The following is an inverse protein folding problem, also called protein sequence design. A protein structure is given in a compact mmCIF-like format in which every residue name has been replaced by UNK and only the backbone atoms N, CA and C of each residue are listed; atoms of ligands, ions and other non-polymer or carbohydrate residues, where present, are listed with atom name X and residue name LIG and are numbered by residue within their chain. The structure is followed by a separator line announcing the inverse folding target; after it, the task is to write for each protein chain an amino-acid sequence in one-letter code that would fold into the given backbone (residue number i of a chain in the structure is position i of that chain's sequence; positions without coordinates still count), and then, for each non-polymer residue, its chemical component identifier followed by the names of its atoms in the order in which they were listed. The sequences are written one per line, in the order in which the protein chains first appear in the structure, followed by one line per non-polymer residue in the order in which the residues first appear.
data_IF_766548175232
#
_entry.id   IF_766548175232
#
_cell.length_a   1.000
_cell.length_b   1.000
_cell.length_c   1.000
_cell.angle_alpha   90.00
_cell.angle_beta   90.00
_cell.angle_gamma   90.00
#
_symmetry.space_group_name_H-M   'P 1'
#
loop_
_entity.id
_entity.type
_entity.pdbx_description
1 polymer ?
#
# COMPACT_ATOMS: atom_id res chain seq x y z
N UNK A 1 -20.03 7.76 8.85
CA UNK A 1 -20.16 8.15 7.13
C UNK A 1 -20.22 7.17 6.48
N UNK A 2 -20.88 7.14 5.16
CA UNK A 2 -20.79 6.60 3.92
C UNK A 2 -19.74 6.21 3.34
N UNK A 3 -18.46 5.64 2.99
CA UNK A 3 -17.12 5.61 2.52
C UNK A 3 -17.13 4.30 1.48
N UNK A 4 -16.84 5.20 -0.27
CA UNK A 4 -16.87 4.27 -1.05
C UNK A 4 -14.81 4.12 -0.84
N UNK A 5 -14.78 2.63 -1.27
CA UNK A 5 -13.36 2.19 -0.99
C UNK A 5 -13.00 1.60 -2.62
N UNK A 6 -12.41 2.00 -2.97
CA UNK A 6 -11.43 1.12 -4.13
C UNK A 6 -10.28 0.05 -3.99
N UNK A 7 -10.46 -0.99 -4.91
CA UNK A 7 -9.16 -2.18 -4.10
C UNK A 7 -9.82 -2.73 -2.81
N UNK A 8 -11.11 -2.54 -2.25
CA UNK A 8 -11.95 -3.19 -1.19
C UNK A 8 -11.41 -4.64 -0.93
N UNK A 9 -10.79 -5.27 -1.93
CA UNK A 9 -11.06 -6.69 -1.61
C UNK A 9 -9.54 -7.19 -1.48
N UNK A 10 -8.88 -6.54 -2.12
CA UNK A 10 -7.23 -6.87 -1.83
C UNK A 10 -7.18 -7.03 -0.39
N UNK A 11 -5.21 -7.10 -0.53
CA UNK A 11 -4.67 -7.11 0.74
C UNK A 11 -4.93 -5.81 2.10
N UNK A 12 -4.75 -4.73 1.28
CA UNK A 12 -4.76 -3.68 2.08
C UNK A 12 -6.03 -3.09 2.46
N UNK A 13 -7.03 -3.28 1.29
CA UNK A 13 -8.27 -2.73 0.94
C UNK A 13 -9.41 -3.45 1.94
N UNK A 14 -9.02 -4.63 1.98
CA UNK A 14 -10.22 -5.78 3.20
C UNK A 14 -9.68 -5.66 4.89
N UNK A 15 -8.47 -5.14 5.07
CA UNK A 15 -8.25 -4.70 6.33
C UNK A 15 -8.70 -3.12 6.51
N UNK A 16 -8.88 -2.11 5.54
CA UNK A 16 -9.60 -1.14 5.24
C UNK A 16 -11.51 -1.63 5.70
N UNK A 17 -11.57 -2.27 5.06
CA UNK A 17 -13.06 -2.39 4.92
C UNK A 17 -13.37 -2.45 6.23
N UNK A 18 -13.16 -3.65 6.93
CA UNK A 18 -12.96 -4.46 8.69
C UNK A 18 -12.54 -3.26 9.55
N UNK A 19 -11.83 -2.20 9.52
CA UNK A 19 -11.31 -0.88 10.31
C UNK A 19 -12.51 0.10 9.91
N UNK A 20 -13.31 0.55 8.91
CA UNK A 20 -14.39 1.16 9.03
C UNK A 20 -15.37 0.64 9.24
N UNK A 21 -15.42 -0.08 9.03
CA UNK A 21 -17.22 -1.33 9.71
C UNK A 21 -16.97 -1.32 10.90
N UNK A 22 -15.87 -1.38 11.75
CA UNK A 22 -15.25 -1.84 13.00
C UNK A 22 -15.62 -0.47 13.89
N UNK A 23 -15.85 0.66 13.40
CA UNK A 23 -15.39 2.24 13.58
C UNK A 23 -17.29 2.71 13.49
N UNK A 24 -18.02 1.94 12.74
CA UNK A 24 -19.80 2.29 12.52
C UNK A 24 -19.25 2.75 11.49
N UNK A 25 -18.83 3.19 10.36
CA UNK A 25 -19.03 3.37 9.09
C UNK A 25 -19.90 2.78 8.05
N UNK A 26 -20.64 2.76 7.50
CA UNK A 26 -20.80 2.52 6.19
C UNK A 26 -20.19 2.59 5.12
N UNK A 27 -19.77 0.83 4.46
CA UNK A 27 -18.97 0.74 3.39
C UNK A 27 -19.24 0.33 2.21
N UNK A 28 -19.43 0.73 1.24
CA UNK A 28 -19.47 0.78 -0.42
C UNK A 28 -18.36 0.15 -1.01
N UNK A 29 -17.62 -0.52 -0.76
CA UNK A 29 -16.25 -1.63 -2.01
C UNK A 29 -16.98 -2.00 -3.23
N UNK A 30 -15.59 -1.39 -4.08
CA UNK A 30 -15.60 -1.54 -5.43
C UNK A 30 -14.71 -2.64 -5.94
N UNK A 31 -15.44 -3.88 -6.71
CA UNK A 31 -14.59 -4.80 -6.89
C UNK A 31 -15.13 -5.35 -8.28
N UNK A 32 -14.06 -6.02 -8.62
CA UNK A 32 -14.42 -6.42 -10.06
C UNK A 32 -14.76 -8.18 -10.48
N UNK A 33 -15.20 -8.98 -9.27
CA UNK A 33 -15.51 -10.11 -9.27
C UNK A 33 -16.69 -10.48 -8.63
N UNK A 34 -17.29 -11.66 -9.21
CA UNK A 34 -18.77 -12.26 -7.89
C UNK A 34 -17.99 -13.10 -6.53
N UNK A 35 -16.64 -13.48 -6.41
CA UNK A 35 -16.19 -13.82 -4.90
C UNK A 35 -15.71 -12.75 -4.34
N UNK A 36 -15.34 -11.35 -4.78
CA UNK A 36 -14.95 -10.19 -4.08
C UNK A 36 -16.46 -9.51 -3.95
N UNK A 37 -17.58 -10.11 -4.22
CA UNK A 37 -19.16 -9.28 -3.95
C UNK A 37 -19.26 -10.48 -2.47
N UNK A 38 -19.30 -11.57 -2.58
CA UNK A 38 -19.35 -12.21 -1.57
C UNK A 38 -18.29 -11.72 -0.53
N UNK A 39 -16.96 -11.30 -0.44
CA UNK A 39 -16.39 -10.85 0.18
C UNK A 39 -16.29 -9.82 1.15
N UNK A 40 -17.15 -8.44 0.41
CA UNK A 40 -17.55 -7.92 0.89
C UNK A 40 -18.58 -7.74 1.73
N UNK A 41 -19.66 -8.58 1.09
CA UNK A 41 -21.21 -8.80 2.05
C UNK A 41 -21.03 -9.71 3.14
N UNK A 42 -19.97 -10.60 2.97
CA UNK A 42 -19.88 -11.49 4.46
C UNK A 42 -19.25 -10.65 5.31
N UNK A 43 -18.41 -9.86 4.74
CA UNK A 43 -17.98 -8.68 6.29
C UNK A 43 -19.11 -7.53 6.03
N UNK A 44 -20.07 -7.75 5.71
CA UNK A 44 -21.35 -6.64 6.16
C UNK A 44 -20.77 -4.79 5.26
N UNK A 45 -20.36 -5.28 4.29
CA UNK A 45 -20.16 -4.06 3.07
C UNK A 45 -21.20 -4.47 2.27
N UNK A 46 -21.50 -3.00 1.72
CA UNK A 46 -21.90 -2.92 0.64
C UNK A 46 -20.99 -3.20 -0.85
N UNK A 47 -21.37 -4.26 -1.90
CA UNK A 47 -20.42 -4.00 -3.01
C UNK A 47 -20.93 -3.53 -4.31
N UNK A 48 -19.96 -3.08 -4.88
CA UNK A 48 -20.58 -2.23 -5.98
C UNK A 48 -19.18 -2.63 -7.27
N UNK A 49 -20.23 -3.77 -8.22
CA UNK A 49 -19.33 -4.49 -9.19
C UNK A 49 -18.91 -3.09 -10.27
N UNK A 50 -17.74 -3.41 -10.66
CA UNK A 50 -16.73 -2.80 -11.70
C UNK A 50 -15.55 -2.27 -11.53
N UNK A 51 -14.85 -1.62 -12.29
CA UNK A 51 -13.13 -1.41 -12.19
C UNK A 51 -12.79 -0.23 -12.32
N UNK A 52 -11.76 0.43 -12.22
CA UNK A 52 -11.38 1.96 -11.92
C UNK A 52 -11.27 2.33 -13.33
N UNK A 53 -11.24 1.79 -13.96
CA UNK A 53 -11.18 2.23 -15.08
C UNK A 53 -12.59 2.91 -15.91
N UNK A 54 -13.67 2.55 -15.15
CA UNK A 54 -15.27 3.31 -15.43
C UNK A 54 -15.29 4.35 -14.65
N UNK A 55 -15.25 5.11 -14.84
CA UNK A 55 -15.04 6.83 -14.52
C UNK A 55 -16.63 7.37 -13.89
N UNK A 56 -17.60 6.95 -15.05
CA UNK A 56 -18.73 7.36 -14.62
C UNK A 56 -18.84 6.63 -13.53
N UNK A 57 -19.10 5.14 -13.08
CA UNK A 57 -19.97 4.85 -11.91
C UNK A 57 -18.68 5.64 -11.11
N UNK A 58 -17.31 5.23 -11.30
CA UNK A 58 -16.51 6.04 -10.17
C UNK A 58 -16.82 7.22 -9.12
N UNK A 59 -17.26 7.84 -10.47
CA UNK A 59 -18.05 9.32 -10.17
C UNK A 59 -19.49 9.18 -9.43
N UNK A 60 -20.44 8.16 -9.49
CA UNK A 60 -21.55 8.26 -9.06
C UNK A 60 -21.32 7.58 -7.83
N UNK A 61 -20.72 6.61 -7.21
CA UNK A 61 -20.49 6.05 -6.53
C UNK A 61 -19.99 7.32 -5.32
N UNK A 62 -18.83 7.67 -5.87
CA UNK A 62 -17.96 9.01 -5.32
C UNK A 62 -19.24 10.00 -4.46
N UNK A 63 -19.96 10.64 -5.31
CA UNK A 63 -20.98 11.38 -4.72
C UNK A 63 -21.76 11.20 -4.23
N UNK A 64 -22.11 9.83 -3.86
CA UNK A 64 -23.23 9.25 -2.90
C UNK A 64 -22.47 8.93 -1.34
N UNK A 65 -21.58 9.48 -1.59
CA UNK A 65 -20.65 8.94 -0.15
C UNK A 65 -19.75 10.31 0.46
N UNK A 66 -19.61 10.68 1.62
CA UNK A 66 -19.06 11.42 2.38
C UNK A 66 -17.50 11.17 2.41
N UNK A 67 -16.63 9.93 1.89
CA UNK A 67 -15.90 10.02 1.82
C UNK A 67 -15.08 8.87 0.92
N UNK A 68 -14.30 9.12 -0.42
CA UNK A 68 -13.17 8.30 -0.85
C UNK A 68 -12.39 7.73 -0.58
N UNK A 69 -11.71 6.19 0.01
CA UNK A 69 -10.38 5.77 -0.15
C UNK A 69 -10.20 5.16 -1.59
N UNK A 70 -9.05 5.64 -1.86
CA UNK A 70 -8.70 5.05 -3.32
C UNK A 70 -7.05 3.52 -2.62
N UNK A 71 -7.34 2.32 -3.11
CA UNK A 71 -6.68 1.65 -2.42
C UNK A 71 -5.96 0.52 -3.91
N UNK A 72 -7.60 0.84 -5.24
CA UNK A 72 -7.15 0.23 -6.32
C UNK A 72 -6.05 0.66 -7.43
N UNK A 73 -4.86 0.15 -7.86
CA UNK A 73 -3.93 0.34 -8.79
C UNK A 73 -3.95 -0.89 -9.31
N UNK A 74 -4.01 -0.69 -11.25
CA UNK A 74 -3.64 -1.37 -11.95
C UNK A 74 -2.04 -2.08 -12.18
N UNK A 75 -1.64 -3.46 -11.59
CA UNK A 75 -0.20 -4.21 -11.10
C UNK A 75 0.22 -4.28 -12.45
N UNK A 76 0.28 -3.74 -13.47
CA UNK A 76 0.36 -3.96 -14.80
C UNK A 76 2.05 -3.46 -14.65
N UNK A 77 2.88 -4.24 -14.70
CA UNK A 77 4.04 -3.89 -15.12
C UNK A 77 4.68 -3.77 -16.69
N UNK A 78 4.17 -4.49 -17.39
CA UNK A 78 4.83 -4.02 -18.57
C UNK A 78 4.52 -2.78 -19.44
N UNK A 79 3.16 -2.43 -18.97
CA UNK A 79 2.84 -0.81 -19.26
C UNK A 79 2.31 -0.30 -17.58
N UNK A 80 3.48 0.46 -16.82
CA UNK A 80 3.39 0.57 -15.68
C UNK A 80 2.97 2.63 -16.17
N UNK A 81 3.47 2.56 -17.06
CA UNK A 81 2.65 4.32 -17.45
C UNK A 81 0.89 4.38 -17.92
N UNK A 82 1.19 3.62 -18.27
CA UNK A 82 -0.57 3.14 -18.49
C UNK A 82 -1.43 3.16 -17.12
N UNK A 83 -0.93 2.07 -16.41
CA UNK A 83 -1.49 2.23 -15.04
C UNK A 83 -1.46 3.35 -14.15
N UNK A 84 -1.13 3.88 -14.16
CA UNK A 84 -0.26 5.36 -13.36
C UNK A 84 -1.43 6.45 -13.82
N UNK A 85 -1.91 6.52 -15.47
CA UNK A 85 -2.61 7.34 -16.41
C UNK A 85 -4.03 6.75 -15.64
N UNK A 86 -3.99 5.43 -15.50
CA UNK A 86 -5.77 4.67 -15.07
C UNK A 86 -5.73 5.52 -13.62
N UNK A 87 -4.70 5.35 -12.73
CA UNK A 87 -4.71 5.60 -11.30
C UNK A 87 -5.57 7.04 -11.31
N UNK A 88 -4.39 8.14 -12.20
CA UNK A 88 -4.36 9.39 -12.09
C UNK A 88 -6.27 9.72 -12.38
N UNK A 89 -6.85 9.13 -13.45
CA UNK A 89 -7.89 9.34 -14.18
C UNK A 89 -9.30 8.96 -13.17
N UNK A 90 -8.72 8.00 -12.52
CA UNK A 90 -9.72 7.14 -11.07
C UNK A 90 -10.00 8.54 -9.80
N UNK A 91 -8.57 9.00 -9.50
CA UNK A 91 -8.50 9.79 -8.79
C UNK A 91 -9.12 11.51 -9.24
N UNK A 92 -9.12 11.80 -9.95
CA UNK A 92 -9.32 12.96 -10.91
C UNK A 92 -11.09 12.81 -10.68
N UNK A 93 -11.91 11.65 -11.34
CA UNK A 93 -13.06 11.43 -11.27
C UNK A 93 -13.79 11.29 -10.42
N UNK A 94 -12.75 10.88 -8.90
CA UNK A 94 -13.34 10.43 -7.77
C UNK A 94 -13.92 12.17 -7.05
N UNK A 95 -12.67 12.93 -7.38
CA UNK A 95 -12.11 14.19 -6.65
C UNK A 95 -12.87 15.13 -7.19
N UNK A 96 -13.72 15.24 -8.18
CA UNK A 96 -14.31 16.41 -8.58
C UNK A 96 -15.51 16.14 -8.70
N UNK A 97 -15.91 14.86 -8.40
CA UNK A 97 -17.59 15.48 -7.53
C UNK A 97 -17.05 15.53 -6.33
N UNK A 98 -16.82 15.03 -5.60
CA UNK A 98 -16.67 15.37 -4.14
C UNK A 98 -15.94 16.81 -4.14
N UNK A 99 -15.27 17.42 -4.64
CA UNK A 99 -15.55 18.89 -4.61
C UNK A 99 -16.42 19.66 -5.01
N UNK A 100 -17.14 19.40 -6.48
CA UNK A 100 -18.33 19.54 -6.54
C UNK A 100 -19.48 19.69 -5.80
N UNK A 101 -19.70 18.24 -5.27
CA UNK A 101 -20.95 18.04 -4.11
C UNK A 101 -20.37 18.95 -2.99
N UNK A 102 -19.36 19.92 -2.18
CA UNK A 102 -18.84 20.36 -1.60
C UNK A 102 -19.18 19.85 0.15
N UNK A 103 -19.52 20.35 1.21
CA UNK A 103 -19.10 20.30 2.65
C UNK A 103 -17.85 19.46 2.66
N UNK A 104 -17.69 18.71 3.87
CA UNK A 104 -16.33 18.30 4.55
C UNK A 104 -16.34 16.92 4.08
N UNK A 105 -16.14 16.56 3.04
CA UNK A 105 -16.00 15.68 2.31
C UNK A 105 -14.51 15.07 2.04
N UNK A 106 -13.70 14.08 1.94
CA UNK A 106 -12.40 13.32 2.05
C UNK A 106 -12.27 12.68 1.22
N UNK A 107 -11.15 12.67 0.64
CA UNK A 107 -10.20 12.09 -0.79
C UNK A 107 -9.21 11.51 -0.17
N UNK A 108 -9.22 9.96 0.47
CA UNK A 108 -7.40 9.51 0.98
C UNK A 108 -7.14 8.69 -0.06
N UNK A 109 -5.40 8.84 -0.86
CA UNK A 109 -5.61 7.87 -1.49
C UNK A 109 -4.20 7.45 -1.44
N UNK A 110 -3.92 5.89 -1.85
CA UNK A 110 -2.45 4.90 -1.64
C UNK A 110 -1.77 5.54 -2.24
N UNK A 111 -0.31 5.60 -1.98
CA UNK A 111 0.86 5.94 -2.44
C UNK A 111 1.72 4.56 -1.95
N UNK A 112 3.00 4.80 -2.00
CA UNK A 112 4.37 4.25 -1.51
C UNK A 112 5.40 4.66 -0.84
N UNK A 113 6.56 4.52 -0.19
CA UNK A 113 7.24 5.22 0.36
C UNK A 113 8.62 5.02 -0.54
N UNK A 114 8.74 3.83 -1.51
CA UNK A 114 9.20 3.67 -2.89
C UNK A 114 9.49 4.85 -3.66
N UNK A 115 8.76 5.67 -3.63
CA UNK A 115 8.76 6.54 -3.99
C UNK A 115 9.46 7.79 -3.70
N UNK A 116 10.06 7.77 -2.84
CA UNK A 116 11.18 8.44 -2.18
C UNK A 116 12.48 8.57 -2.94
N UNK A 117 13.18 9.65 -2.57
CA UNK A 117 14.89 9.45 -2.76
C UNK A 117 15.42 8.97 -1.55
N UNK A 118 16.44 7.71 -1.82
CA UNK A 118 17.26 7.02 -1.62
C UNK A 118 18.39 7.70 -0.87
N UNK A 119 19.05 6.88 0.26
CA UNK A 119 20.61 7.46 0.81
C UNK A 119 19.74 7.96 2.09
N UNK A 120 19.00 8.78 2.40
CA UNK A 120 18.58 9.27 3.70
C UNK A 120 17.36 8.73 4.59
N UNK A 121 16.60 8.79 5.19
CA UNK A 121 15.13 8.62 6.14
C UNK A 121 14.24 9.37 5.47
N UNK A 122 13.57 8.74 5.00
CA UNK A 122 12.76 9.91 3.82
C UNK A 122 11.38 9.84 5.11
N UNK A 123 10.93 11.16 4.73
CA UNK A 123 9.77 12.01 5.91
C UNK A 123 8.37 12.27 5.12
N UNK A 124 7.62 12.60 5.74
CA UNK A 124 6.48 12.87 5.01
C UNK A 124 6.46 14.53 4.56
N UNK A 125 7.39 15.19 4.73
CA UNK A 125 7.27 16.64 3.52
C UNK A 125 8.11 15.86 2.25
N UNK A 126 9.15 14.74 2.16
CA UNK A 126 9.44 14.43 0.83
C UNK A 126 8.69 14.26 -0.46
N UNK A 127 9.08 15.15 -1.43
CA UNK A 127 8.43 14.74 -2.54
C UNK A 127 8.80 13.75 -3.09
N UNK A 128 8.26 13.08 -4.01
CA UNK A 128 8.63 11.89 -4.80
C UNK A 128 9.90 11.85 -5.56
N UNK A 129 10.77 11.09 -5.74
CA UNK A 129 11.93 11.35 -6.66
C UNK A 129 11.89 11.11 -8.06
N UNK A 130 11.94 12.28 -8.52
CA UNK A 130 11.45 12.87 -10.04
C UNK A 130 12.45 12.39 -11.09
N UNK A 131 13.81 11.57 -10.42
CA UNK A 131 14.91 11.41 -11.27
C UNK A 131 14.87 10.06 -11.63
N UNK A 132 13.79 9.28 -10.40
CA UNK A 132 13.63 7.43 -10.47
C UNK A 132 12.34 7.53 -11.68
N UNK A 133 12.19 7.05 -13.02
CA UNK A 133 11.73 6.72 -13.85
C UNK A 133 10.21 6.01 -13.05
N UNK A 134 10.03 5.38 -12.43
CA UNK A 134 8.92 4.67 -11.66
C UNK A 134 8.40 5.22 -10.73
N UNK A 135 9.29 6.54 -9.78
CA UNK A 135 8.69 7.27 -9.21
C UNK A 135 8.57 8.84 -9.98
N UNK A 136 9.24 8.86 -10.61
CA UNK A 136 8.17 10.08 -11.90
C UNK A 136 6.92 9.83 -12.67
N UNK A 137 6.58 8.57 -12.45
CA UNK A 137 5.62 7.88 -13.45
C UNK A 137 4.09 8.15 -12.60
N UNK A 138 4.27 7.21 -11.69
CA UNK A 138 3.54 7.33 -10.14
C UNK A 138 3.08 8.65 -9.18
N UNK A 139 4.59 9.11 -8.98
CA UNK A 139 4.34 10.30 -7.71
C UNK A 139 3.67 11.07 -8.50
N UNK A 140 3.44 11.76 -9.92
CA UNK A 140 2.18 12.70 -10.05
C UNK A 140 0.63 12.47 -9.68
N UNK A 141 0.22 11.23 -9.18
CA UNK A 141 -0.83 10.87 -8.86
C UNK A 141 -1.30 11.31 -7.01
N UNK A 142 -0.05 11.60 -6.87
CA UNK A 142 -0.26 12.02 -5.29
C UNK A 142 -0.82 13.79 -5.71
N UNK A 143 0.20 14.30 -6.64
CA UNK A 143 -0.27 15.62 -6.93
C UNK A 143 -1.66 16.09 -7.34
N UNK A 144 -2.33 14.95 -7.93
CA UNK A 144 -3.64 14.89 -8.18
C UNK A 144 -4.55 15.25 -7.60
N UNK A 145 -4.34 14.26 -6.31
CA UNK A 145 -5.22 14.14 -5.60
C UNK A 145 -4.97 15.77 -4.55
N UNK A 146 -3.41 16.02 -4.52
CA UNK A 146 -3.92 16.96 -3.19
C UNK A 146 -4.23 18.53 -4.03
N UNK A 147 -4.25 18.60 -5.35
CA UNK A 147 -4.79 19.91 -6.27
C UNK A 147 -6.30 19.56 -5.61
N UNK A 148 -6.86 18.51 -5.07
CA UNK A 148 -8.61 18.81 -4.65
C UNK A 148 -8.31 19.61 -2.77
N UNK A 149 -7.47 19.79 -2.41
CA UNK A 149 -6.83 20.20 -1.34
C UNK A 149 -7.47 22.36 -1.04
N UNK A 150 -7.24 22.33 -2.49
CA UNK A 150 -7.30 23.78 -2.76
C UNK A 150 -8.97 24.35 -3.20
N UNK A 151 -9.62 23.11 -3.35
CA UNK A 151 -10.95 22.64 -4.44
C UNK A 151 -11.88 22.66 -2.63
N UNK A 152 -11.65 23.00 -1.57
CA UNK A 152 -12.34 22.26 0.06
C UNK A 152 -12.77 20.73 0.25
N UNK A 153 -11.81 20.24 -1.03
CA UNK A 153 -11.83 18.28 -0.58
C UNK A 153 -10.85 17.89 0.56
N UNK A 154 -11.18 17.44 1.91
CA UNK A 154 -9.78 16.85 2.69
C UNK A 154 -9.07 15.95 1.89
N UNK A 155 -8.17 16.61 1.06
CA UNK A 155 -7.52 15.77 0.35
C UNK A 155 -6.47 15.04 0.91
N UNK A 156 -5.94 13.84 1.06
CA UNK A 156 -4.59 13.12 1.68
C UNK A 156 -4.38 12.15 0.95
N UNK A 157 -3.00 11.70 1.23
CA UNK A 157 -2.02 10.35 1.05
C UNK A 157 -1.65 9.74 1.94
N UNK A 158 -1.54 7.97 1.83
CA UNK A 158 -1.27 7.17 2.42
C UNK A 158 0.22 6.88 1.79
N UNK A 159 1.18 6.72 2.20
CA UNK A 159 2.30 5.94 1.38
C UNK A 159 2.41 4.76 2.42
N UNK A 160 2.29 3.99 1.72
CA UNK A 160 2.94 2.20 2.55
C UNK A 160 3.75 1.99 1.91
N UNK A 161 5.05 1.05 3.24
CA UNK A 161 5.91 0.64 3.11
C UNK A 161 6.44 -0.23 2.08
N UNK A 162 6.98 -0.75 1.40
CA UNK A 162 7.75 -1.96 0.70
C UNK A 162 6.76 -3.24 1.23
N UNK A 163 7.24 -3.48 2.63
CA UNK A 163 6.91 -4.58 3.44
C UNK A 163 5.31 -4.00 4.27
N UNK A 164 4.62 -3.87 3.50
CA UNK A 164 3.04 -3.80 4.51
C UNK A 164 2.48 -5.36 4.52
N UNK A 165 2.98 -5.92 5.91
CA UNK A 165 2.59 -7.30 5.90
C UNK A 165 1.19 -7.16 7.03
N UNK A 166 1.20 -9.02 7.19
CA UNK A 166 0.44 -9.59 8.30
C UNK A 166 0.16 -10.45 7.42
N UNK A 167 -1.12 -11.28 7.95
CA UNK A 167 -1.19 -12.90 7.23
C UNK A 167 -1.59 -12.51 5.93
N UNK A 168 -1.13 -13.06 4.88
CA UNK A 168 -1.00 -12.86 3.09
C UNK A 168 -0.02 -12.36 2.36
N UNK A 169 -0.19 -12.26 1.69
CA UNK A 169 0.75 -11.91 0.75
C UNK A 169 1.77 -10.83 0.83
N UNK A 170 1.63 -9.45 1.80
CA UNK A 170 2.51 -9.12 2.55
C UNK A 170 3.41 -8.35 1.88
N UNK A 171 3.31 -7.71 0.72
CA UNK A 171 4.05 -6.87 0.20
C UNK A 171 5.19 -7.10 -1.24
N UNK A 172 6.36 -6.88 -0.60
CA UNK A 172 7.80 -7.40 -1.00
C UNK A 172 8.01 -8.81 -0.37
N UNK A 173 7.47 -9.18 0.58
CA UNK A 173 7.70 -10.40 1.52
C UNK A 173 7.23 -11.57 0.20
N UNK A 174 6.35 -11.23 -0.35
CA UNK A 174 5.41 -12.34 -1.39
C UNK A 174 6.51 -12.90 -2.01
N UNK A 175 6.94 -12.23 -3.04
CA UNK A 175 7.77 -12.02 -3.87
C UNK A 175 9.00 -12.98 -3.68
N UNK A 176 9.95 -12.02 -2.51
CA UNK A 176 10.89 -12.82 -1.75
C UNK A 176 10.90 -14.35 -1.29
N UNK A 177 9.69 -14.58 -0.58
CA UNK A 177 9.51 -15.80 -0.15
C UNK A 177 9.07 -16.82 -1.42
N UNK A 178 8.50 -16.19 -2.87
CA UNK A 178 8.39 -17.19 -3.57
C UNK A 178 10.08 -17.65 -4.21
N UNK A 179 10.68 -16.66 -4.65
CA UNK A 179 12.08 -16.61 -5.25
C UNK A 179 12.77 -17.74 -4.12
N UNK A 180 12.67 -17.61 -2.82
CA UNK A 180 13.24 -18.70 -1.89
C UNK A 180 13.04 -20.10 -1.52
N UNK A 181 11.66 -20.11 -1.60
CA UNK A 181 10.79 -21.39 -2.47
C UNK A 181 11.32 -22.11 -3.80
N UNK A 182 11.07 -21.23 -4.90
CA UNK A 182 11.40 -21.78 -5.49
C UNK A 182 13.18 -22.26 -6.08
N UNK A 183 14.15 -21.60 -5.20
CA UNK A 183 15.68 -21.46 -5.50
C UNK A 183 16.13 -22.47 -4.31
N UNK A 184 15.36 -22.24 -3.60
CA UNK A 184 15.22 -23.60 -2.02
C UNK A 184 16.77 -23.02 -1.62
N UNK A 185 16.80 -21.41 -1.25
CA UNK A 185 17.69 -21.15 -0.49
C UNK A 185 17.16 -19.33 -0.43
N UNK A 186 17.50 -18.77 0.97
CA UNK A 186 17.24 -17.49 1.10
C UNK A 186 18.56 -16.40 1.03
N UNK A 187 17.89 -15.43 0.07
CA UNK A 187 19.16 -14.55 -0.46
C UNK A 187 19.16 -13.68 0.41
N UNK A 188 19.86 -12.68 0.40
CA UNK A 188 20.56 -11.17 0.82
C UNK A 188 21.46 -10.90 0.02
N UNK A 189 22.02 -9.74 -0.11
CA UNK A 189 22.64 -9.06 -1.18
C UNK A 189 23.78 -8.29 -0.46
N UNK A 190 24.88 -8.73 -0.29
CA UNK A 190 26.35 -8.24 -0.28
C UNK A 190 26.29 -8.70 1.08
N UNK A 191 26.98 -7.58 2.39
CA UNK A 191 26.71 -7.81 3.51
C UNK A 191 25.59 -7.91 4.14
N UNK A 192 24.19 -7.47 3.13
CA UNK A 192 23.10 -7.53 3.92
C UNK A 192 21.88 -6.09 4.32
N UNK A 193 22.75 -4.68 4.28
CA UNK A 193 23.15 -3.72 4.94
C UNK A 193 21.59 -3.06 4.32
N UNK A 194 21.56 -3.26 2.99
CA UNK A 194 19.78 -2.48 2.96
C UNK A 194 18.84 -3.11 3.12
N UNK A 195 17.76 -1.98 3.75
CA UNK A 195 16.71 -2.26 4.64
C UNK A 195 15.31 -1.47 3.69
N UNK A 196 14.30 -2.91 4.27
CA UNK A 196 12.87 -1.87 4.12
C UNK A 196 12.49 -1.57 5.26
N UNK A 197 11.85 -0.29 5.53
CA UNK A 197 10.72 0.30 6.46
C UNK A 197 9.41 -1.06 6.19
N UNK A 198 8.93 -0.92 7.39
CA UNK A 198 7.58 -1.90 7.04
C UNK A 198 6.48 -1.28 7.74
N UNK A 199 5.31 -1.99 7.96
CA UNK A 199 4.07 -1.73 8.48
C UNK A 199 3.06 -2.64 8.63
N UNK A 200 2.47 -2.87 9.80
CA UNK A 200 1.36 -4.42 9.85
C UNK A 200 0.19 -3.28 9.56
N UNK A 201 -0.84 -4.22 8.07
CA UNK A 201 -1.79 -3.71 7.24
C UNK A 201 -2.84 -3.33 7.89
N UNK A 202 -2.99 -3.29 9.09
CA UNK A 202 -3.91 -3.22 10.04
C UNK A 202 -3.63 -2.23 10.59
N UNK A 203 -2.70 -1.72 11.18
CA UNK A 203 -2.02 -0.35 11.63
C UNK A 203 -2.24 0.95 10.63
N UNK A 204 -2.16 0.09 8.51
CA UNK A 204 -2.54 1.33 7.94
C UNK A 204 -3.26 1.34 7.64
N UNK A 205 -4.82 0.54 7.90
CA UNK A 205 -6.01 0.81 8.19
C UNK A 205 -6.22 1.77 8.53
N UNK A 206 -6.32 1.61 9.84
CA UNK A 206 -6.34 2.72 11.21
C UNK A 206 -6.26 4.27 10.60
N UNK A 207 -4.84 4.22 9.88
CA UNK A 207 -4.34 5.58 9.66
C UNK A 207 -5.27 6.22 8.05
N UNK A 208 -5.59 5.02 7.72
CA UNK A 208 -6.93 5.17 6.45
C UNK A 208 -8.07 5.79 6.89
N UNK A 209 -8.78 5.16 8.05
CA UNK A 209 -9.61 5.66 8.75
C UNK A 209 -9.49 6.56 9.35
N UNK A 210 -7.97 7.15 9.86
CA UNK A 210 -8.15 8.78 10.88
C UNK A 210 -8.19 9.47 9.71
N UNK A 211 -7.55 8.98 8.43
CA UNK A 211 -7.38 10.70 7.47
C UNK A 211 -8.71 10.69 6.65
N UNK A 212 -9.65 9.37 6.48
CA UNK A 212 -10.93 10.10 6.22
C UNK A 212 -11.81 10.74 7.15
N UNK A 213 -11.92 10.34 8.33
CA UNK A 213 -12.38 10.91 9.21
C UNK A 213 -11.79 12.63 9.95
N UNK A 214 -10.81 13.00 9.52
CA UNK A 214 -10.26 13.87 10.15
C UNK A 214 -8.74 14.75 9.83
N UNK A 215 -8.21 14.53 8.99
CA UNK A 215 -7.14 14.60 8.02
C UNK A 215 -6.81 15.77 7.56
N UNK A 216 -6.17 16.84 7.80
CA UNK A 216 -5.87 18.25 7.55
C UNK A 216 -5.51 18.33 6.16
N UNK A 217 -6.44 19.02 5.04
CA UNK A 217 -6.33 18.96 4.03
C UNK A 217 -4.86 19.43 3.48
N UNK A 218 -4.52 18.56 2.59
CA UNK A 218 -3.40 18.24 2.10
C UNK A 218 -2.20 17.28 3.02
N UNK A 219 -2.38 16.96 3.77
CA UNK A 219 -1.42 16.13 4.40
C UNK A 219 -1.49 14.51 3.81
N UNK A 220 0.19 14.16 3.62
CA UNK A 220 0.80 12.85 3.46
C UNK A 220 0.99 12.19 4.80
N UNK A 221 0.62 11.02 4.84
CA UNK A 221 0.88 9.97 6.03
C UNK A 221 2.07 8.83 5.36
N UNK A 222 2.94 8.71 6.63
CA UNK A 222 3.38 7.30 6.38
C UNK A 222 3.43 5.87 7.15
N UNK A 223 2.32 5.14 6.34
CA UNK A 223 1.71 3.63 7.24
C UNK A 223 2.88 2.84 7.49
N UNK A 224 3.87 3.03 8.73
CA UNK A 224 5.60 2.57 8.73
C UNK A 224 5.33 2.46 10.25
N UNK A 225 5.54 1.61 10.85
CA UNK A 225 5.69 0.80 12.29
C UNK A 225 7.50 0.53 12.37
N UNK A 226 7.65 0.44 11.31
CA UNK A 226 9.16 0.24 11.57
C UNK A 226 10.16 0.34 10.62
N UNK A 227 11.15 1.75 10.76
CA UNK A 227 12.02 2.65 9.46
C UNK A 227 12.71 2.05 9.07
N UNK A 228 13.03 0.74 9.33
CA UNK A 228 13.90 0.14 7.94
C UNK A 228 14.61 -1.43 8.75
N UNK A 229 13.97 -2.34 8.65
CA UNK A 229 14.50 -3.84 9.15
C UNK A 229 15.70 -3.87 7.61
N UNK A 230 16.83 -4.56 8.02
CA UNK A 230 17.99 -5.18 7.92
C UNK A 230 17.32 -6.41 6.72
N UNK A 231 17.97 -6.53 5.25
CA UNK A 231 17.03 -7.58 4.34
C UNK A 231 17.67 -8.88 4.49
N UNK A 232 18.88 -8.81 5.66
CA UNK A 232 19.57 -9.97 5.86
C UNK A 232 18.67 -10.41 7.22
N UNK A 233 18.24 -9.99 8.14
CA UNK A 233 17.58 -10.37 9.16
C UNK A 233 15.78 -10.53 8.54
N UNK A 234 15.45 -10.38 7.25
CA UNK A 234 14.37 -11.07 6.48
C UNK A 234 14.49 -12.12 5.95
N UNK A 235 15.69 -12.40 5.12
CA UNK A 235 16.63 -13.25 4.79
C UNK A 235 16.85 -14.34 5.58
N UNK A 236 17.40 -14.45 6.89
CA UNK A 236 17.51 -15.29 8.07
C UNK A 236 16.14 -16.05 8.58
N UNK A 237 15.40 -14.74 8.90
CA UNK A 237 14.01 -14.94 9.37
C UNK A 237 13.21 -16.72 8.27
N UNK A 238 13.15 -16.15 7.00
CA UNK A 238 12.64 -16.65 6.35
C UNK A 238 13.53 -18.14 5.78
N UNK A 239 14.79 -18.08 5.71
CA UNK A 239 15.28 -19.54 5.63
C UNK A 239 15.26 -20.49 7.03
N UNK A 240 15.05 -19.49 8.16
CA UNK A 240 14.63 -20.25 9.10
C UNK A 240 13.52 -20.90 9.61
N UNK A 241 12.31 -20.12 8.69
CA UNK A 241 10.79 -20.75 8.90
C UNK A 241 10.52 -21.83 7.83
N UNK A 242 11.54 -21.83 6.59
CA UNK A 242 11.16 -22.95 5.67
C UNK A 242 12.39 -24.03 5.65
N UNK A 243 13.24 -24.02 6.61
CA UNK A 243 13.99 -24.96 6.81
C UNK A 243 15.34 -25.28 5.53
N UNK A 244 15.72 -23.67 5.02
CA UNK A 244 16.38 -23.79 3.63
C UNK A 244 18.05 -22.89 4.28
N UNK A 245 19.30 -23.38 2.89
CA UNK A 245 20.02 -21.78 3.57
C UNK A 245 19.74 -20.53 3.33
N UNK A 246 20.55 -19.59 3.92
CA UNK A 246 20.45 -18.59 3.70
C UNK A 246 22.28 -18.34 3.24
N UNK A 247 21.78 -17.55 2.27
CA UNK A 247 23.17 -16.85 1.40
C UNK A 247 23.59 -15.85 1.07
N UNK A 248 24.64 -14.82 1.11
CA UNK A 248 25.02 -13.74 0.30
C UNK A 248 25.17 -13.93 -1.15
N UNK A 249 24.55 -13.07 -1.38
CA UNK A 249 24.96 -13.10 -2.98
C UNK A 249 25.33 -11.94 -3.68
N UNK A 250 26.81 -11.35 -4.29
CA UNK A 250 27.26 -10.24 -4.90
C UNK A 250 25.39 -9.42 -5.45
N UNK A 251 25.82 -7.73 -5.56
CA UNK A 251 24.79 -7.23 -5.93
C UNK A 251 24.40 -7.53 -7.58
N UNK A 252 25.53 -7.64 -8.21
CA UNK A 252 25.29 -8.02 -9.38
C UNK A 252 24.81 -8.84 -10.41
N UNK A 253 24.31 -9.93 -9.25
CA UNK A 253 23.19 -10.94 -9.45
C UNK A 253 22.28 -10.71 -8.95
N UNK A 254 21.69 -10.08 -8.43
CA UNK A 254 20.31 -9.92 -7.86
C UNK A 254 19.34 -10.03 -8.78
N UNK A 255 19.84 -10.08 -10.55
CA UNK A 255 18.71 -9.94 -11.88
C UNK A 255 18.48 -11.48 -11.39
N UNK A 256 20.15 -12.04 -11.46
CA UNK A 256 19.73 -13.47 -11.73
C UNK A 256 19.02 -14.29 -10.88
N UNK A 257 19.57 -13.97 -9.48
CA UNK A 257 18.64 -14.22 -8.70
C UNK A 257 17.13 -14.07 -8.58
N UNK A 258 16.69 -12.66 -8.22
CA UNK A 258 15.06 -12.24 -7.84
C UNK A 258 14.27 -12.16 -9.38
N UNK A 259 15.10 -12.42 -10.57
CA UNK A 259 14.13 -11.91 -11.64
C UNK A 259 13.47 -10.23 -11.37
N UNK A 260 12.00 -10.75 -12.09
CA UNK A 260 11.51 -9.63 -12.13
C UNK A 260 11.52 -8.92 -10.92
N UNK A 261 11.62 -9.33 -9.58
CA UNK A 261 11.89 -8.58 -8.61
C UNK A 261 12.94 -8.01 -7.97
N UNK A 262 14.00 -8.47 -8.41
CA UNK A 262 15.35 -7.43 -8.57
C UNK A 262 15.49 -6.20 -7.85
N UNK A 263 14.78 -4.96 -8.33
CA UNK A 263 14.81 -3.93 -8.29
C UNK A 263 14.41 -3.54 -7.16
N UNK A 264 13.25 -4.45 -6.21
CA UNK A 264 13.14 -4.60 -4.72
C UNK A 264 14.10 -5.09 -3.80
N UNK A 265 14.49 -5.93 -4.35
CA UNK A 265 15.68 -7.05 -3.31
C UNK A 265 16.85 -5.91 -3.49
N UNK A 266 17.62 -5.42 -4.08
CA UNK A 266 18.39 -4.22 -4.22
C UNK A 266 17.88 -2.52 -3.59
N UNK A 267 17.12 -2.71 -3.30
CA UNK A 267 16.60 -1.33 -2.69
C UNK A 267 16.92 -1.49 -1.05
N UNK A 268 17.47 0.44 -0.86
CA UNK A 268 17.33 0.57 0.59
C UNK A 268 15.97 1.51 0.64
N UNK A 269 15.37 1.08 1.28
CA UNK A 269 13.63 2.26 1.17
C UNK A 269 13.62 2.00 3.06
N UNK A 270 14.15 3.52 3.24
CA UNK A 270 13.71 3.97 4.98
C UNK A 270 13.11 4.70 4.71
N UNK A 271 11.78 4.90 6.14
CA UNK A 271 11.38 6.00 5.88
C UNK A 271 10.51 6.31 7.82
N UNK A 272 10.48 7.31 8.15
CA UNK A 272 9.69 7.53 9.26
C UNK A 272 8.01 7.71 8.94
N UNK A 273 7.91 7.86 9.96
CA UNK A 273 6.33 7.88 10.46
C UNK A 273 6.06 9.14 11.55
N UNK A 274 7.43 9.68 12.12
CA UNK A 274 7.22 10.81 13.08
C UNK A 274 5.63 11.79 12.85
N UNK A 275 5.59 12.34 11.83
CA UNK A 275 4.38 13.24 11.51
C UNK A 275 3.26 12.80 11.31
N UNK A 276 2.94 11.31 11.03
CA UNK A 276 1.62 10.86 11.52
C UNK A 276 1.13 10.08 12.20
N UNK A 277 2.02 9.83 13.01
CA UNK A 277 2.15 9.83 14.66
C UNK A 277 1.86 10.45 15.51
N UNK A 278 2.34 12.20 15.20
CA UNK A 278 2.11 13.25 16.05
C UNK A 278 0.46 13.91 14.92
N UNK A 279 0.55 13.87 14.07
CA UNK A 279 -0.80 14.52 13.13
C UNK A 279 -2.05 13.96 13.43
N UNK A 280 -1.85 12.68 13.40
CA UNK A 280 -3.01 11.74 13.81
C UNK A 280 -3.27 11.14 15.71
N UNK A 281 -2.56 11.46 16.22
CA UNK A 281 -2.23 10.76 17.08
C UNK A 281 -2.72 9.48 17.23
N UNK A 282 -1.69 8.69 15.91
CA UNK A 282 -1.39 6.78 16.10
C UNK A 282 -0.54 6.86 16.61
N UNK A 283 -0.28 5.34 16.78
CA UNK A 283 0.83 5.12 16.73
C UNK A 283 0.70 3.57 16.74
N UNK A 284 1.64 2.31 15.87
CA UNK A 284 1.71 0.93 15.17
C UNK A 284 1.52 0.48 16.61
N UNK A 285 0.59 -0.61 16.44
CA UNK A 285 0.42 -1.88 17.49
C UNK A 285 0.30 -2.92 17.23
N UNK A 286 0.53 -3.32 15.95
CA UNK A 286 0.09 -4.54 15.08
C UNK A 286 1.88 -5.27 15.64
N UNK A 287 1.79 -6.68 15.19
CA UNK A 287 3.47 -7.18 15.26
C UNK A 287 4.15 -6.34 14.42
N UNK A 288 5.50 -6.72 14.65
CA UNK A 288 6.67 -6.38 13.84
C UNK A 288 6.38 -7.22 12.70
N UNK A 289 7.45 -6.89 11.41
CA UNK A 289 7.76 -7.73 10.32
C UNK A 289 8.10 -9.08 10.42
N UNK A 290 9.28 -8.96 11.69
CA UNK A 290 9.93 -10.35 11.98
C UNK A 290 8.63 -11.05 12.64
N UNK A 291 8.02 -10.83 13.54
CA UNK A 291 6.95 -11.55 14.43
C UNK A 291 5.69 -12.52 13.44
N UNK A 292 5.23 -11.65 12.26
CA UNK A 292 4.73 -11.91 11.19
C UNK A 292 5.51 -13.05 9.86
N UNK A 293 6.63 -13.09 9.68
CA UNK A 293 7.36 -13.45 8.90
C UNK A 293 6.88 -14.91 8.97
N UNK A 294 6.77 -15.99 10.05
CA UNK A 294 6.13 -17.28 10.14
C UNK A 294 5.02 -17.49 9.23
N UNK A 295 3.78 -16.17 9.95
CA UNK A 295 2.80 -16.79 9.54
C UNK A 295 2.74 -16.22 7.76
N UNK A 296 3.18 -15.27 7.39
CA UNK A 296 3.23 -15.05 5.65
C UNK A 296 4.03 -16.14 4.86
N UNK A 297 5.30 -17.24 5.55
CA UNK A 297 5.79 -17.77 4.94
C UNK A 297 5.01 -19.03 4.17
N UNK A 298 4.22 -19.89 5.64
CA UNK A 298 3.27 -20.49 6.05
C UNK A 298 1.98 -20.28 4.68
N UNK A 299 1.82 -19.18 4.64
CA UNK A 299 0.55 -18.68 3.87
C UNK A 299 1.00 -19.22 2.36
N UNK A 300 2.45 -18.61 1.97
CA UNK A 300 2.68 -18.72 0.49
C UNK A 300 3.33 -20.16 0.59
N UNK A 301 4.04 -20.87 1.20
CA UNK A 301 3.51 -21.86 0.97
C UNK A 301 2.63 -22.88 0.10
N UNK A 302 1.41 -22.76 1.55
CA UNK A 302 -0.14 -22.98 0.82
C UNK A 302 -0.63 -22.73 -0.28
N UNK A 303 -0.12 -21.35 -1.25
CA UNK A 303 -0.17 -20.89 -2.41
C UNK A 303 0.27 -21.55 -3.54
N UNK A 304 1.74 -22.06 -3.10
CA UNK A 304 2.76 -22.68 -3.89
C UNK A 304 2.87 -23.96 -4.32
N UNK A 305 1.42 -25.20 -3.14
CA UNK A 305 1.16 -26.60 -2.97
C UNK A 305 -0.22 -26.54 -4.45
#
# INVERSE_FOLDING_TARGET
MRIFVTGSTGFVGSAVVKELLSAGHKVLGLTRSDAGIKQLENQGAEALHGTIEDLELLKKAASECDAVIHLAFVHDFADFAGSCATDRAAIAAMGSVLAEAGGDRALVITSGTMLLPRGKLGDEDDAPDMTNPMSAARGPSEQVCLDFAKQGVRASVVRLPPTTHGLGFSGFMGPFVTVALQKGVAAYLGEGENRWCAGHRDDAARIFRLAAEKATPGSIFHAVGEEGVPTKEIAIAVGKQLDIPVVSIPPEKAEEHFGWFWFGAVADNVASSAKTRERLGWTPEGATLMEDIPAIVDFMKSQAA
#
